data_IF_253743865426
#
_entry.id   IF_253743865426
#
_cell.length_a   1.000
_cell.length_b   1.000
_cell.length_c   1.000
_cell.angle_alpha   90.00
_cell.angle_beta   90.00
_cell.angle_gamma   90.00
#
_symmetry.space_group_name_H-M   'P 1'
#
loop_
_entity.id
_entity.type
_entity.pdbx_description
1 polymer ?
#
# COMPACT_ATOMS: atom_id res chain seq x y z
N UNK A 1 -17.19 -27.45 -11.24
CA UNK A 1 -16.31 -28.24 -11.98
C UNK A 1 -15.59 -27.28 -13.36
N UNK A 2 -16.33 -26.42 -14.36
CA UNK A 2 -15.69 -25.82 -15.03
C UNK A 2 -14.84 -24.97 -14.92
N UNK A 3 -15.17 -24.07 -14.07
CA UNK A 3 -14.69 -22.89 -13.38
C UNK A 3 -13.52 -23.35 -12.62
N UNK A 4 -13.42 -24.16 -11.88
CA UNK A 4 -12.04 -24.94 -10.94
C UNK A 4 -11.25 -25.40 -11.84
N UNK A 5 -11.15 -25.52 -13.02
CA UNK A 5 -10.01 -25.81 -14.36
C UNK A 5 -9.38 -24.60 -14.57
N UNK A 6 -10.04 -23.70 -14.74
CA UNK A 6 -9.75 -22.10 -14.73
C UNK A 6 -8.63 -21.77 -13.75
N UNK A 7 -8.78 -22.58 -12.34
CA UNK A 7 -7.98 -22.29 -11.52
C UNK A 7 -6.51 -22.75 -11.83
N UNK A 8 -6.19 -23.98 -12.51
CA UNK A 8 -5.42 -24.50 -12.94
C UNK A 8 -4.42 -23.27 -13.28
N UNK A 9 -4.66 -22.06 -13.57
CA UNK A 9 -3.99 -20.89 -14.20
C UNK A 9 -3.03 -20.01 -13.14
N UNK A 10 -3.91 -19.96 -12.16
CA UNK A 10 -3.13 -19.53 -10.79
C UNK A 10 -2.34 -19.92 -10.42
N UNK A 11 -1.99 -21.51 -10.70
CA UNK A 11 -0.96 -22.27 -10.13
C UNK A 11 0.57 -22.03 -11.25
N UNK A 12 0.61 -20.77 -12.40
CA UNK A 12 1.09 -20.88 -13.18
C UNK A 12 1.85 -19.61 -13.00
N UNK A 13 1.10 -18.39 -11.56
CA UNK A 13 2.01 -17.50 -11.01
C UNK A 13 2.36 -18.17 -10.01
N UNK A 14 2.32 -19.38 -9.29
CA UNK A 14 3.11 -20.29 -8.72
C UNK A 14 4.13 -20.56 -9.07
N UNK A 15 4.09 -21.26 -10.05
CA UNK A 15 5.23 -21.61 -11.08
C UNK A 15 6.33 -20.33 -11.92
N UNK A 16 5.87 -19.58 -11.64
CA UNK A 16 7.40 -18.39 -12.18
C UNK A 16 7.64 -17.53 -11.19
N UNK A 17 8.94 -17.94 -11.00
CA UNK A 17 9.59 -17.15 -9.50
C UNK A 17 9.28 -15.39 -9.38
N UNK A 18 9.26 -14.73 -10.74
CA UNK A 18 9.08 -13.30 -10.83
C UNK A 18 7.97 -12.54 -10.72
N UNK A 19 6.63 -13.53 -10.64
CA UNK A 19 5.11 -13.55 -10.53
C UNK A 19 4.94 -13.30 -9.09
N UNK A 20 5.49 -14.85 -8.95
CA UNK A 20 5.29 -15.34 -7.15
C UNK A 20 6.05 -13.77 -6.11
N UNK A 21 7.12 -13.28 -6.70
CA UNK A 21 8.05 -12.15 -5.71
C UNK A 21 7.12 -11.02 -6.12
N UNK A 22 6.30 -10.66 -7.04
CA UNK A 22 5.46 -9.53 -7.23
C UNK A 22 4.19 -9.33 -5.92
N UNK A 23 3.40 -11.04 -6.00
CA UNK A 23 2.67 -11.02 -5.27
C UNK A 23 2.97 -11.57 -4.11
N UNK A 24 4.00 -12.07 -3.76
CA UNK A 24 4.63 -11.94 -2.36
C UNK A 24 4.43 -10.06 -1.89
N UNK A 25 5.19 -9.47 -2.51
CA UNK A 25 5.57 -8.20 -1.86
C UNK A 25 3.94 -7.47 -2.17
N UNK A 26 3.17 -7.28 -2.74
CA UNK A 26 1.99 -6.95 -2.89
C UNK A 26 1.52 -7.73 -1.25
N UNK A 27 0.96 -8.95 -0.90
CA UNK A 27 0.52 -9.75 0.14
C UNK A 27 1.05 -8.82 1.41
N UNK A 28 2.60 -8.96 1.55
CA UNK A 28 2.98 -8.69 2.34
C UNK A 28 2.82 -7.17 3.28
N UNK A 29 2.27 -6.53 1.83
CA UNK A 29 1.76 -5.14 2.01
C UNK A 29 0.26 -4.63 2.99
N UNK A 30 -0.72 -5.51 2.19
CA UNK A 30 -1.57 -5.67 3.28
C UNK A 30 -1.85 -5.48 4.75
N UNK A 31 -1.01 -5.65 5.04
CA UNK A 31 -0.91 -5.86 6.96
C UNK A 31 -0.60 -4.74 7.75
N UNK A 32 0.24 -3.74 7.07
CA UNK A 32 0.58 -2.34 7.19
C UNK A 32 -0.83 -1.47 7.38
N UNK A 33 -2.00 -2.10 6.37
CA UNK A 33 -2.84 -0.90 5.86
C UNK A 33 -4.25 -1.51 6.81
N UNK A 34 -4.40 -2.51 7.67
CA UNK A 34 -5.18 -3.07 8.81
C UNK A 34 -6.07 -2.13 9.80
N UNK A 35 -5.47 -0.78 10.19
CA UNK A 35 -6.11 0.11 10.69
C UNK A 35 -6.84 0.41 9.93
N UNK A 36 -6.46 0.93 8.33
CA UNK A 36 -7.79 2.17 7.51
C UNK A 36 -8.47 0.56 7.01
N UNK A 37 -7.81 -0.21 6.65
CA UNK A 37 -9.12 -0.97 6.42
C UNK A 37 -10.23 -1.41 6.90
N UNK A 38 -10.10 -1.22 8.75
CA UNK A 38 -10.95 -1.24 9.73
C UNK A 38 -11.71 -0.18 9.39
N UNK A 39 -11.12 0.71 9.42
CA UNK A 39 -11.60 2.12 9.62
C UNK A 39 -12.83 2.20 8.32
N UNK A 40 -12.44 1.87 7.64
CA UNK A 40 -12.87 1.69 6.25
C UNK A 40 -14.63 1.10 6.68
N UNK A 41 -13.82 -0.13 6.36
CA UNK A 41 -15.02 -1.23 7.08
C UNK A 41 -16.13 -0.70 8.05
N UNK A 42 -15.84 -0.05 9.19
CA UNK A 42 -17.25 0.32 9.77
C UNK A 42 -17.36 2.04 9.32
N UNK A 43 -17.09 2.65 8.65
CA UNK A 43 -17.82 3.44 7.63
C UNK A 43 -18.70 2.98 7.15
N UNK A 44 -17.99 1.46 5.57
CA UNK A 44 -18.83 0.91 5.18
C UNK A 44 -20.32 0.43 5.97
N UNK A 45 -20.14 0.37 6.85
CA UNK A 45 -21.26 -0.64 7.57
C UNK A 45 -22.39 0.66 8.33
N UNK A 46 -21.70 1.70 8.94
CA UNK A 46 -22.43 2.63 8.81
C UNK A 46 -23.30 3.09 8.11
N UNK A 47 -22.89 3.70 6.84
CA UNK A 47 -23.26 3.93 5.97
C UNK A 47 -24.58 3.03 4.99
N UNK A 48 -24.25 1.85 5.44
CA UNK A 48 -24.89 0.43 4.37
C UNK A 48 -26.28 0.45 5.35
N UNK A 49 -26.33 0.43 6.56
CA UNK A 49 -27.27 0.56 7.60
C UNK A 49 -28.71 1.97 7.76
N UNK A 50 -27.47 3.02 7.05
CA UNK A 50 -28.15 4.54 7.07
C UNK A 50 -28.76 4.25 5.90
N UNK A 51 -28.49 3.87 4.54
CA UNK A 51 -28.76 4.36 3.42
C UNK A 51 -30.05 2.90 3.32
N UNK A 52 -29.93 1.66 4.30
CA UNK A 52 -31.06 0.31 3.53
C UNK A 52 -32.36 1.47 4.29
N UNK A 53 -31.74 2.06 5.87
CA UNK A 53 -32.74 2.83 6.69
C UNK A 53 -33.66 3.52 5.89
N UNK A 54 -32.90 4.73 5.34
CA UNK A 54 -33.46 6.05 4.46
C UNK A 54 -33.83 5.28 3.10
N UNK A 55 -33.28 4.41 2.28
CA UNK A 55 -33.81 4.41 0.98
C UNK A 55 -34.26 2.92 0.29
N UNK A 56 -34.63 1.90 1.36
CA UNK A 56 -34.92 0.49 1.16
C UNK A 56 -36.55 0.28 0.49
N UNK A 57 -37.42 0.67 1.14
CA UNK A 57 -38.50 1.11 0.91
C UNK A 57 -39.03 1.72 -0.82
N UNK A 58 -38.17 2.55 -1.34
CA UNK A 58 -38.20 3.15 -2.57
C UNK A 58 -37.14 2.46 -3.72
N UNK A 59 -36.08 1.81 -2.96
CA UNK A 59 -35.10 1.53 -4.01
C UNK A 59 -34.77 0.05 -3.46
N UNK A 60 -35.48 -0.78 -3.58
CA UNK A 60 -34.75 -2.03 -2.76
C UNK A 60 -33.74 -2.65 -3.78
N UNK A 61 -33.76 -2.41 -4.30
CA UNK A 61 -32.36 -3.03 -5.64
C UNK A 61 -31.47 -3.08 -5.28
N UNK A 62 -31.10 -1.47 -4.72
CA UNK A 62 -29.79 -0.89 -3.95
C UNK A 62 -29.81 -1.06 -2.40
N UNK A 63 -30.86 -0.95 -2.16
CA UNK A 63 -30.84 -0.80 -0.36
C UNK A 63 -32.02 -1.93 0.74
N UNK A 64 -32.01 -3.24 -0.48
CA UNK A 64 -33.13 -3.81 -0.09
C UNK A 64 -32.59 -4.84 1.33
N UNK A 65 -31.49 -4.93 1.31
CA UNK A 65 -30.78 -5.56 2.71
C UNK A 65 -29.21 -5.33 2.39
N UNK A 66 -28.84 -5.57 3.88
CA UNK A 66 -27.40 -4.65 4.18
C UNK A 66 -26.28 -5.46 3.38
N UNK A 67 -26.45 -6.57 2.66
CA UNK A 67 -25.53 -7.19 1.86
C UNK A 67 -25.00 -6.12 0.52
N UNK A 68 -26.54 -6.09 0.09
CA UNK A 68 -27.13 -5.08 -0.98
C UNK A 68 -26.50 -3.69 -1.14
N UNK A 69 -26.93 -3.00 0.21
CA UNK A 69 -26.20 -1.83 0.79
C UNK A 69 -24.98 -1.73 0.77
N UNK A 70 -23.80 -2.70 1.01
CA UNK A 70 -22.09 -2.74 1.05
C UNK A 70 -21.86 -2.59 -0.34
N UNK A 71 -23.03 -3.83 -1.11
CA UNK A 71 -22.39 -3.55 -2.71
C UNK A 71 -22.95 -2.34 -3.17
N UNK A 72 -23.83 -1.69 -3.16
CA UNK A 72 -24.13 -0.73 -3.57
C UNK A 72 -23.30 0.72 -3.17
N UNK A 73 -22.63 0.69 -2.29
CA UNK A 73 -21.80 1.52 -1.42
C UNK A 73 -20.35 1.46 -1.80
N UNK A 74 -20.29 -0.07 -2.26
CA UNK A 74 -18.61 -0.49 -2.91
C UNK A 74 -18.78 0.38 -4.54
N UNK A 75 -20.16 0.18 -5.37
CA UNK A 75 -20.24 0.81 -6.34
C UNK A 75 -19.84 2.58 -6.03
N UNK A 76 -20.45 2.89 -5.34
CA UNK A 76 -20.09 4.38 -5.07
C UNK A 76 -18.78 4.56 -5.10
N UNK A 77 -17.96 3.82 -3.89
CA UNK A 77 -16.81 4.32 -3.71
C UNK A 77 -15.68 4.37 -4.92
N UNK A 78 -16.39 3.44 -5.90
CA UNK A 78 -15.75 3.24 -7.18
C UNK A 78 -15.75 4.27 -8.12
N UNK A 79 -16.61 5.54 -7.74
CA UNK A 79 -17.08 6.28 -8.54
C UNK A 79 -17.85 5.88 -9.85
N UNK A 80 -18.27 4.73 -10.33
CA UNK A 80 -18.81 3.81 -11.31
C UNK A 80 -20.51 4.30 -11.08
N UNK A 81 -20.99 4.86 -11.63
CA UNK A 81 -22.41 4.96 -11.97
C UNK A 81 -23.01 5.47 -10.84
N UNK A 82 -22.79 6.25 -10.02
CA UNK A 82 -23.20 6.18 -8.66
C UNK A 82 -23.92 7.49 -8.61
N UNK A 83 -24.23 8.22 -9.48
CA UNK A 83 -24.81 9.68 -9.67
C UNK A 83 -26.45 8.90 -9.64
N UNK A 84 -26.81 8.16 -10.71
CA UNK A 84 -27.76 7.47 -10.32
C UNK A 84 -29.07 6.89 -9.67
N UNK A 85 -28.09 5.95 -8.84
CA UNK A 85 -28.07 5.44 -7.16
C UNK A 85 -28.81 6.46 -6.34
N UNK A 86 -27.85 8.04 -6.45
CA UNK A 86 -27.76 9.27 -5.68
C UNK A 86 -29.30 9.93 -6.70
N UNK A 87 -29.77 10.24 -7.45
CA UNK A 87 -30.91 10.94 -8.33
C UNK A 87 -31.79 9.85 -7.69
N UNK A 88 -31.66 8.15 -7.91
CA UNK A 88 -33.02 7.76 -7.37
C UNK A 88 -33.48 7.88 -6.04
N UNK A 89 -32.50 8.62 -4.91
CA UNK A 89 -32.81 8.74 -3.86
C UNK A 89 -33.14 10.10 -3.58
N UNK A 90 -32.62 10.81 -4.58
CA UNK A 90 -33.29 12.61 -4.69
C UNK A 90 -34.56 12.35 -4.63
N UNK A 91 -35.66 11.65 -5.54
CA UNK A 91 -36.47 11.71 -5.77
C UNK A 91 -37.29 10.95 -4.64
N UNK A 92 -36.96 10.67 -3.09
CA UNK A 92 -37.80 10.37 -2.39
C UNK A 92 -37.01 12.01 -1.34
N UNK A 93 -35.87 12.30 -1.38
CA UNK A 93 -35.17 12.93 -0.11
C UNK A 93 -34.18 13.69 -1.02
N UNK A 94 -34.87 15.23 -1.48
CA UNK A 94 -34.12 16.18 -2.48
C UNK A 94 -32.65 16.24 -1.66
N UNK A 95 -32.36 16.62 -0.62
CA UNK A 95 -31.00 16.92 0.05
C UNK A 95 -30.11 14.82 0.47
N UNK A 96 -30.74 14.62 -0.44
CA UNK A 96 -30.01 12.77 -0.57
C UNK A 96 -28.41 13.14 -1.40
N UNK A 97 -28.16 14.28 -2.20
CA UNK A 97 -27.20 14.15 -2.56
C UNK A 97 -26.16 14.24 -1.33
N UNK A 98 -26.11 14.99 0.00
CA UNK A 98 -25.40 14.98 1.35
C UNK A 98 -24.85 13.76 1.56
N UNK A 99 -25.80 13.13 1.63
CA UNK A 99 -24.88 11.35 2.64
C UNK A 99 -24.27 10.84 1.14
N UNK A 100 -24.61 10.79 -0.42
CA UNK A 100 -23.87 10.28 -1.52
C UNK A 100 -22.69 11.22 -1.17
N UNK A 101 -22.34 12.55 -1.09
CA UNK A 101 -21.47 13.31 -1.43
C UNK A 101 -20.19 13.48 -0.52
N UNK A 102 -21.02 13.29 1.09
CA UNK A 102 -20.06 12.87 1.91
C UNK A 102 -19.65 11.57 2.32
N UNK A 103 -19.69 10.53 1.84
CA UNK A 103 -19.56 9.62 1.71
C UNK A 103 -18.40 8.98 0.56
N UNK A 104 -18.36 9.96 -0.72
CA UNK A 104 -17.50 9.82 -1.69
C UNK A 104 -16.23 10.40 -1.23
N UNK A 105 -16.52 11.68 -0.39
CA UNK A 105 -15.41 12.51 0.11
C UNK A 105 -14.50 11.98 1.38
N UNK A 106 -15.35 11.37 2.26
CA UNK A 106 -14.41 10.27 2.97
C UNK A 106 -13.66 9.26 2.59
N UNK A 107 -14.64 8.63 0.95
CA UNK A 107 -14.20 7.65 1.00
C UNK A 107 -12.81 7.80 0.07
N UNK A 108 -13.18 8.38 -0.68
CA UNK A 108 -11.91 8.97 -1.63
C UNK A 108 -10.43 9.33 -0.74
N UNK A 109 -10.90 10.13 0.53
CA UNK A 109 -9.79 10.49 1.36
C UNK A 109 -9.44 9.61 1.84
N UNK A 110 -10.38 8.64 2.49
CA UNK A 110 -9.21 7.28 3.04
C UNK A 110 -8.35 6.17 1.83
N UNK A 111 -9.05 6.34 0.53
CA UNK A 111 -8.26 5.61 -0.11
C UNK A 111 -6.89 6.28 -0.58
N UNK A 112 -6.99 7.67 -0.81
CA UNK A 112 -5.45 8.68 -0.80
C UNK A 112 -4.78 8.16 0.16
N UNK A 113 -5.25 8.16 1.60
CA UNK A 113 -4.39 8.06 2.77
C UNK A 113 -3.72 6.86 2.47
N UNK A 114 -4.92 5.62 2.48
CA UNK A 114 -4.41 4.22 1.71
C UNK A 114 -3.32 4.00 1.27
N UNK A 115 -3.38 4.73 -0.12
CA UNK A 115 -2.17 5.23 -1.16
C UNK A 115 -0.98 5.68 -0.06
N UNK A 116 -0.91 6.62 0.49
CA UNK A 116 0.08 7.50 0.66
C UNK A 116 0.77 6.47 2.03
N UNK A 117 -0.39 5.45 2.71
CA UNK A 117 0.58 4.76 3.91
C UNK A 117 1.03 3.78 2.92
N UNK A 118 0.68 3.11 2.13
CA UNK A 118 1.56 2.27 0.82
C UNK A 118 2.93 2.59 0.67
N UNK A 119 2.99 3.54 0.23
CA UNK A 119 3.86 4.52 -0.58
C UNK A 119 5.08 4.80 0.88
N UNK A 120 4.58 5.19 1.96
CA UNK A 120 5.49 5.14 2.92
C UNK A 120 6.03 4.40 3.63
N UNK A 121 5.31 2.88 3.50
CA UNK A 121 5.63 1.78 4.13
C UNK A 121 7.00 1.03 3.18
N UNK A 122 6.54 1.35 1.78
CA UNK A 122 7.48 0.98 0.90
C UNK A 122 8.61 1.64 0.72
N UNK A 123 8.60 3.04 0.96
CA UNK A 123 10.01 4.38 1.62
C UNK A 123 10.19 3.39 2.44
N UNK A 124 10.34 3.61 3.42
CA UNK A 124 10.65 3.24 4.89
C UNK A 124 11.65 1.92 4.83
N UNK A 125 10.46 0.68 4.49
CA UNK A 125 11.61 -0.46 3.78
C UNK A 125 12.73 -0.52 3.24
N UNK A 126 12.78 0.51 2.20
CA UNK A 126 14.01 0.33 1.27
C UNK A 126 15.01 1.37 1.65
N UNK A 127 14.67 2.43 2.34
CA UNK A 127 15.48 3.20 3.18
C UNK A 127 16.25 2.55 4.19
N UNK A 128 15.74 1.77 5.43
CA UNK A 128 16.08 0.65 6.13
C UNK A 128 17.03 -0.35 5.37
N UNK A 129 16.51 -0.91 4.52
CA UNK A 129 17.65 -1.74 3.56
C UNK A 129 19.13 -1.22 3.25
N UNK A 130 19.06 0.43 2.51
CA UNK A 130 20.08 0.93 2.40
C UNK A 130 20.71 1.32 3.59
N UNK A 131 20.02 1.44 4.86
CA UNK A 131 20.52 2.00 5.91
C UNK A 131 21.58 0.73 6.99
N UNK A 132 20.89 -0.40 6.70
CA UNK A 132 21.57 -1.79 7.02
C UNK A 132 22.91 -2.02 6.37
N UNK A 133 22.89 -1.25 4.59
CA UNK A 133 24.35 -1.81 4.36
C UNK A 133 25.31 -0.87 4.43
N UNK A 134 24.97 0.26 4.44
CA UNK A 134 25.83 1.67 5.37
C UNK A 134 25.89 1.44 7.04
N UNK A 135 25.54 0.88 7.88
CA UNK A 135 26.28 0.04 9.27
C UNK A 135 26.56 -1.17 9.02
N UNK A 136 26.45 -1.88 8.15
CA UNK A 136 27.45 -3.46 8.11
C UNK A 136 29.31 -2.75 8.82
N UNK A 137 29.34 -2.86 9.53
CA UNK A 137 30.94 -2.14 10.37
C UNK A 137 31.69 -3.06 9.13
N UNK A 138 32.42 -1.74 8.59
CA UNK A 138 33.49 -2.49 7.65
C UNK A 138 34.51 -3.25 8.35
N UNK A 139 34.59 -4.51 7.80
CA UNK A 139 35.06 -6.08 9.03
C UNK A 139 36.14 -5.55 9.50
N UNK A 140 36.45 -5.76 10.68
CA UNK A 140 37.52 -5.52 11.45
C UNK A 140 38.65 -5.87 10.54
N UNK A 141 38.67 -6.97 9.73
CA UNK A 141 39.72 -7.48 8.69
C UNK A 141 40.04 -6.40 7.48
N UNK A 142 39.18 -5.42 7.01
CA UNK A 142 38.46 -4.53 6.48
C UNK A 142 39.47 -3.17 7.11
N UNK A 143 38.98 -2.90 7.90
CA UNK A 143 39.64 -1.71 8.71
C UNK A 143 41.48 -2.16 8.90
N UNK A 144 41.69 -3.03 9.57
CA UNK A 144 42.87 -3.60 9.83
C UNK A 144 43.65 -3.77 8.51
N UNK A 145 42.84 -3.61 7.38
CA UNK A 145 43.67 -4.05 5.89
C UNK A 145 44.38 -2.80 5.45
N UNK A 146 43.58 -1.88 5.83
CA UNK A 146 43.36 -0.86 4.93
C UNK A 146 44.35 0.58 6.18
N UNK A 147 44.39 0.11 7.59
CA UNK A 147 45.42 0.67 8.29
C UNK A 147 46.98 -0.02 8.22
N UNK A 148 47.13 -1.11 7.53
CA UNK A 148 48.38 -1.84 6.91
C UNK A 148 48.87 -0.94 5.70
N UNK A 149 47.70 -0.59 5.07
CA UNK A 149 47.87 -0.22 3.55
C UNK A 149 48.55 1.12 3.61
N UNK A 150 47.99 2.11 4.29
CA UNK A 150 47.77 3.28 4.86
C UNK A 150 49.82 3.63 5.89
N UNK A 151 49.83 2.55 6.56
CA UNK A 151 51.15 2.35 7.04
C UNK A 151 52.40 1.95 6.17
N UNK A 152 52.21 0.91 5.18
CA UNK A 152 52.69 0.78 3.71
C UNK A 152 53.32 1.83 2.96
N UNK A 153 51.81 3.04 2.94
CA UNK A 153 52.29 4.45 1.93
C UNK A 153 53.14 5.16 2.64
N UNK A 154 52.83 5.48 4.20
CA UNK A 154 53.35 6.48 5.37
C UNK A 154 55.40 5.96 4.87
N UNK A 155 55.68 4.73 5.39
CA UNK A 155 56.56 4.50 4.77
C UNK A 155 57.90 4.65 3.84
N UNK A 156 57.12 4.44 2.83
CA UNK A 156 57.36 4.85 1.12
C UNK A 156 58.08 6.23 1.51
N UNK A 157 56.83 6.86 2.08
CA UNK A 157 56.87 8.44 2.19
C UNK A 157 58.24 9.16 2.94
N UNK A 158 58.63 8.24 3.98
CA UNK A 158 59.81 8.23 4.52
C UNK A 158 60.95 8.50 4.08
N UNK A 159 60.87 7.04 3.37
CA UNK A 159 61.95 6.45 2.50
C UNK A 159 62.65 7.48 1.43
N UNK A 160 61.35 8.14 0.91
CA UNK A 160 61.27 9.01 -0.19
C UNK A 160 61.87 10.14 0.04
N UNK A 161 61.35 10.79 1.84
CA UNK A 161 62.24 12.22 1.91
C UNK A 161 63.70 11.73 2.56
N UNK A 162 64.14 10.28 2.90
CA UNK A 162 65.18 10.51 3.27
C UNK A 162 66.31 10.38 2.08
N UNK A 163 65.90 9.58 1.06
CA UNK A 163 66.28 9.77 0.13
C UNK A 163 66.69 11.10 -1.13
N UNK A 164 65.54 12.40 -0.65
CA UNK A 164 65.83 13.26 -1.25
C UNK A 164 66.62 14.15 0.09
N UNK A 165 67.21 14.01 1.15
CA UNK A 165 67.45 14.69 2.15
C UNK A 165 69.23 14.28 1.80
N UNK A 166 69.06 13.27 1.52
CA UNK A 166 70.74 12.63 1.25
C UNK A 166 71.54 13.01 -0.40
N UNK A 167 70.64 13.02 -0.93
CA UNK A 167 71.11 14.10 -2.28
C UNK A 167 71.27 15.69 -2.25
#
# INVERSE_FOLDING_TARGET
>A
ARLARLLRVLRLISTIQELRLIVSTLVRSIPSMGHVMLLMSIIFYIYAITGYQLFHEHDPVHWGNLGISLLSLFRVVTLEDWTDIMYTAMDLYPMAWIYFISFVVVGTFVVINLFIAVVLNNLEEAKAERLRELEQPVSREEILRDLRSTQKALRRLEERLDRQREA
#
